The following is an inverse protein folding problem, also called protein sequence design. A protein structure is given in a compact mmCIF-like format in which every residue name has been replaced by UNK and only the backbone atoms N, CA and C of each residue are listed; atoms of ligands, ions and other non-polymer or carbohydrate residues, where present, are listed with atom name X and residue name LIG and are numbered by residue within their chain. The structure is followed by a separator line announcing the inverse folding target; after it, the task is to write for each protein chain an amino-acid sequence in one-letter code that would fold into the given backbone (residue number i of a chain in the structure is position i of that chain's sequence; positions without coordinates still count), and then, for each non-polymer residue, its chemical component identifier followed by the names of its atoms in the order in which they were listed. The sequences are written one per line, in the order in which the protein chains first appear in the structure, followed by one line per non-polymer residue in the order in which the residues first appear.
data_IF_578405262937
#
_entry.id   IF_578405262937
#
_cell.length_a   1.000
_cell.length_b   1.000
_cell.length_c   1.000
_cell.angle_alpha   90.00
_cell.angle_beta   90.00
_cell.angle_gamma   90.00
#
_symmetry.space_group_name_H-M   'P 1'
#
loop_
_entity.id
_entity.type
_entity.pdbx_description
1 polymer ?
#
# COMPACT_ATOMS: atom_id res chain seq x y z
N UNK A 1 45.18 2.34 8.44
CA UNK A 1 44.06 1.74 7.39
C UNK A 1 43.25 2.18 8.67
N UNK A 2 41.94 2.74 8.01
CA UNK A 2 40.64 3.18 8.55
C UNK A 2 39.61 1.77 8.37
N UNK A 3 39.52 1.17 9.39
CA UNK A 3 38.30 0.71 10.10
C UNK A 3 37.12 1.15 9.42
N UNK A 4 36.49 1.27 8.53
CA UNK A 4 35.12 1.52 7.92
C UNK A 4 33.61 0.67 8.91
N UNK A 5 33.53 1.20 9.59
CA UNK A 5 32.54 0.34 10.44
C UNK A 5 30.87 0.52 9.57
N UNK A 6 30.40 -0.78 8.96
CA UNK A 6 29.52 -1.45 8.42
C UNK A 6 28.16 -1.29 9.80
N UNK A 7 28.04 -0.65 10.59
CA UNK A 7 27.17 -0.58 11.65
C UNK A 7 26.12 0.47 11.39
N UNK A 8 26.17 1.18 9.82
CA UNK A 8 25.04 2.66 9.78
C UNK A 8 24.70 2.95 8.42
N UNK A 9 24.54 1.92 7.84
CA UNK A 9 23.65 1.94 6.70
C UNK A 9 22.21 1.49 6.81
N UNK A 10 22.01 0.54 7.82
CA UNK A 10 20.36 0.62 8.07
C UNK A 10 19.36 1.53 7.90
N UNK A 11 20.36 3.37 8.74
CA UNK A 11 19.69 4.20 9.34
C UNK A 11 19.45 5.53 8.37
N UNK A 12 19.80 5.12 6.85
CA UNK A 12 19.76 6.23 5.68
C UNK A 12 19.15 6.03 4.70
N UNK A 13 18.20 5.12 4.78
CA UNK A 13 17.27 4.93 3.50
C UNK A 13 15.32 4.52 3.55
N UNK A 14 15.00 5.48 4.68
CA UNK A 14 13.64 5.06 4.54
C UNK A 14 12.57 6.21 4.30
N UNK A 15 13.56 7.29 4.48
CA UNK A 15 12.87 8.32 4.16
C UNK A 15 12.61 9.59 2.55
N UNK A 16 13.36 8.74 2.01
CA UNK A 16 13.06 9.28 0.04
C UNK A 16 13.10 7.65 -0.76
N UNK A 17 11.97 7.08 -0.46
CA UNK A 17 11.80 5.69 -1.40
C UNK A 17 10.29 6.61 -2.36
N UNK A 18 11.00 6.28 -3.45
CA UNK A 18 9.90 6.84 -4.69
C UNK A 18 9.09 6.06 -4.41
N UNK A 19 7.74 7.17 -4.73
CA UNK A 19 6.44 5.74 -4.42
C UNK A 19 5.72 5.62 -6.02
N UNK A 20 6.89 4.32 -6.45
CA UNK A 20 6.80 3.96 -8.29
C UNK A 20 5.93 2.46 -7.94
N UNK A 21 5.51 1.31 -7.15
CA UNK A 21 5.53 0.43 -6.69
C UNK A 21 5.11 -0.94 -7.69
N UNK A 22 5.52 -0.14 -8.96
CA UNK A 22 5.62 -0.90 -10.21
C UNK A 22 6.45 -2.31 -9.91
N UNK A 23 5.90 -3.49 -11.07
CA UNK A 23 6.74 -4.78 -10.56
C UNK A 23 7.75 -4.61 -12.38
N UNK A 24 7.32 -3.34 -13.06
CA UNK A 24 8.19 -3.70 -14.18
C UNK A 24 8.29 -1.98 -13.90
N UNK A 25 10.00 -1.16 -13.87
CA UNK A 25 9.96 0.20 -13.90
C UNK A 25 9.85 0.73 -15.11
N UNK A 26 9.94 -0.16 -16.24
CA UNK A 26 10.11 0.74 -17.20
C UNK A 26 8.63 0.55 -18.12
N UNK A 27 7.87 0.35 -17.73
CA UNK A 27 6.50 0.11 -18.13
C UNK A 27 5.38 1.01 -17.65
N UNK A 28 4.48 1.67 -18.05
CA UNK A 28 3.38 2.32 -17.74
C UNK A 28 3.62 3.23 -16.28
N UNK A 29 2.51 3.92 -15.76
CA UNK A 29 2.32 4.60 -14.69
C UNK A 29 2.96 4.27 -13.37
N UNK A 30 3.76 5.25 -12.56
CA UNK A 30 4.36 4.90 -11.68
C UNK A 30 3.22 5.50 -10.26
N UNK A 31 2.67 4.67 -9.12
CA UNK A 31 2.61 4.89 -7.89
C UNK A 31 1.52 6.16 -8.02
N UNK A 32 3.00 7.15 -7.75
CA UNK A 32 2.97 8.53 -7.66
C UNK A 32 2.43 9.44 -8.91
N UNK A 33 2.28 8.56 -9.70
CA UNK A 33 1.55 9.57 -11.02
C UNK A 33 0.22 8.84 -11.07
N UNK A 34 -0.17 8.18 -11.00
CA UNK A 34 -1.25 7.45 -10.68
C UNK A 34 -2.13 7.89 -9.24
N UNK A 35 -1.62 8.50 -8.51
CA UNK A 35 -2.39 9.19 -7.79
C UNK A 35 -2.78 11.14 -8.05
N UNK A 36 -2.15 10.82 -9.34
CA UNK A 36 -2.07 12.51 -9.74
C UNK A 36 -3.15 12.86 -10.61
N UNK A 37 -3.72 11.53 -11.21
CA UNK A 37 -4.54 11.23 -12.23
C UNK A 37 -5.88 10.48 -11.51
N UNK A 38 -6.11 9.85 -10.79
CA UNK A 38 -7.40 8.85 -9.84
C UNK A 38 -8.11 10.17 -9.32
N UNK A 39 -9.67 9.78 -9.39
CA UNK A 39 -10.16 10.29 -8.49
C UNK A 39 -10.59 10.33 -7.37
N UNK A 40 -11.23 10.83 -6.46
CA UNK A 40 -11.55 10.46 -5.48
C UNK A 40 -12.32 9.27 -5.44
N UNK A 41 -13.39 8.81 -6.00
CA UNK A 41 -14.44 8.07 -6.27
C UNK A 41 -13.34 6.74 -6.07
N UNK A 42 -12.63 7.27 -7.32
CA UNK A 42 -11.53 5.62 -7.68
C UNK A 42 -10.62 5.68 -6.84
N UNK A 43 -10.57 6.28 -5.81
CA UNK A 43 -9.17 5.94 -5.37
C UNK A 43 -9.92 5.35 -3.97
N UNK A 44 -10.95 6.05 -3.83
CA UNK A 44 -12.46 4.84 -2.26
C UNK A 44 -12.50 3.51 -2.95
N UNK A 45 -13.30 3.66 -4.10
CA UNK A 45 -13.53 2.58 -4.57
C UNK A 45 -11.68 1.42 -4.58
N UNK A 46 -10.94 1.82 -4.77
CA UNK A 46 -9.45 1.04 -5.32
C UNK A 46 -9.17 0.24 -4.04
N UNK A 47 -8.96 1.11 -2.93
CA UNK A 47 -8.88 1.13 -1.28
C UNK A 47 -9.87 -0.10 -0.79
N UNK A 48 -11.11 -0.12 -0.99
CA UNK A 48 -12.01 -0.63 -0.84
C UNK A 48 -11.81 -2.03 -1.33
N UNK A 49 -11.70 -2.21 -2.81
CA UNK A 49 -12.14 -3.27 -3.27
C UNK A 49 -10.77 -4.36 -3.33
N UNK A 50 -9.15 -3.60 -3.09
CA UNK A 50 -8.46 -4.37 -3.61
C UNK A 50 -7.85 -4.72 -1.61
N UNK A 51 -8.08 -4.23 -0.61
CA UNK A 51 -7.34 -3.98 0.40
C UNK A 51 -8.59 -3.87 1.81
N UNK A 52 -9.73 -4.03 1.52
CA UNK A 52 -10.73 -4.17 2.21
C UNK A 52 -10.37 -2.96 3.55
N UNK A 53 -9.78 -1.12 3.00
CA UNK A 53 -9.78 -0.70 4.04
C UNK A 53 -11.16 0.09 4.70
N UNK A 54 -11.04 -0.31 6.13
CA UNK A 54 -12.11 0.42 6.46
C UNK A 54 -12.24 1.82 6.55
N UNK A 55 -11.15 2.67 6.43
CA UNK A 55 -11.20 4.22 6.13
C UNK A 55 -10.89 4.28 5.19
N UNK A 56 -10.93 3.94 3.97
CA UNK A 56 -11.03 4.20 2.45
C UNK A 56 -11.68 5.60 2.04
N UNK A 57 -12.23 5.83 2.99
CA UNK A 57 -13.26 7.27 2.08
C UNK A 57 -12.27 8.02 2.76
N UNK A 58 -12.34 8.39 4.39
CA UNK A 58 -11.36 9.37 4.61
C UNK A 58 -9.76 9.98 4.19
N UNK A 59 -9.23 8.31 3.69
CA UNK A 59 -7.65 8.20 3.30
C UNK A 59 -7.93 9.11 1.84
N UNK A 60 -8.78 8.30 1.19
CA UNK A 60 -9.07 9.04 -0.32
C UNK A 60 -9.38 10.19 -0.48
N UNK A 61 -10.04 10.96 0.55
CA UNK A 61 -10.39 12.43 0.99
C UNK A 61 -9.29 13.02 1.42
N UNK A 62 -8.15 12.88 1.97
CA UNK A 62 -7.31 13.14 2.72
C UNK A 62 -6.47 13.67 1.67
N UNK A 63 -5.90 12.21 0.42
CA UNK A 63 -4.68 12.44 -0.43
C UNK A 63 -5.25 13.03 -1.34
N UNK A 64 -6.26 13.02 -2.11
CA UNK A 64 -7.05 14.10 -3.07
C UNK A 64 -7.19 15.20 -2.73
N UNK A 65 -7.78 15.82 -1.13
CA UNK A 65 -7.18 16.96 -1.19
C UNK A 65 -5.89 17.48 -0.70
N UNK A 66 -5.16 16.93 -0.09
CA UNK A 66 -3.20 16.83 -0.55
C UNK A 66 -2.89 17.48 -1.52
N UNK A 67 -3.58 16.73 -2.81
CA UNK A 67 -2.69 16.96 -4.39
C UNK A 67 -3.27 18.08 -4.78
N UNK A 68 -4.68 18.18 -4.68
CA UNK A 68 -5.60 19.48 -4.72
C UNK A 68 -5.13 20.96 -3.96
N UNK A 69 -4.28 20.80 -3.07
CA UNK A 69 -3.68 22.23 -2.40
C UNK A 69 -2.02 22.10 -2.84
N UNK A 70 -1.63 20.88 -3.96
CA UNK A 70 -0.36 21.61 -4.46
C UNK A 70 0.86 20.23 -3.84
N UNK A 71 0.55 19.55 -2.91
CA UNK A 71 1.32 18.71 -2.41
C UNK A 71 1.27 17.59 -3.57
N UNK A 72 2.91 17.21 -3.79
CA UNK A 72 3.28 16.29 -4.52
C UNK A 72 3.96 15.18 -3.88
N UNK A 73 2.78 13.88 -3.55
CA UNK A 73 3.23 12.70 -3.05
C UNK A 73 3.78 11.54 -3.94
N UNK A 74 5.41 12.01 -3.87
CA UNK A 74 6.41 11.25 -4.24
C UNK A 74 7.00 9.98 -3.53
N UNK A 75 6.53 10.41 -2.76
CA UNK A 75 7.19 9.25 -1.66
C UNK A 75 6.71 8.28 -0.90
N UNK A 76 6.46 7.48 -0.19
CA UNK A 76 6.23 6.54 0.39
C UNK A 76 5.85 6.30 1.67
N UNK A 77 7.28 8.07 2.35
CA UNK A 77 7.06 8.86 3.46
C UNK A 77 5.97 9.53 3.53
N UNK A 78 5.70 10.10 2.76
CA UNK A 78 4.24 11.12 2.20
C UNK A 78 3.42 10.58 2.13
N UNK A 79 3.11 9.79 1.65
CA UNK A 79 1.96 8.52 2.10
C UNK A 79 1.66 8.35 3.14
N UNK A 80 2.56 7.60 4.05
CA UNK A 80 2.83 7.12 5.27
C UNK A 80 1.76 8.49 5.90
N UNK A 81 2.54 9.67 5.93
CA UNK A 81 2.59 10.92 6.77
C UNK A 81 0.64 11.38 6.87
N UNK A 82 0.48 11.16 5.59
CA UNK A 82 -1.02 11.67 5.35
C UNK A 82 -1.75 10.38 5.57
N UNK A 83 -1.53 9.46 5.79
CA UNK A 83 -2.44 8.32 6.35
C UNK A 83 -2.57 8.13 7.82
N UNK A 84 -1.63 8.67 7.97
CA UNK A 84 -1.15 8.77 10.11
C UNK A 84 -1.66 10.10 10.38
N UNK A 85 -2.40 11.14 9.70
CA UNK A 85 -2.39 12.53 10.33
C UNK A 85 -4.04 12.32 9.98
N UNK A 86 -4.73 11.46 9.20
CA UNK A 86 -6.36 11.24 8.63
C UNK A 86 -6.49 10.25 10.02
N UNK A 87 -5.77 9.33 10.38
CA UNK A 87 -6.33 8.54 11.42
C UNK A 87 -5.87 8.67 12.47
N UNK A 88 -5.87 10.10 12.98
CA UNK A 88 -5.22 10.98 13.99
C UNK A 88 -6.84 10.65 15.28
N UNK A 89 -7.66 10.86 14.48
CA UNK A 89 -9.35 10.90 15.21
C UNK A 89 -9.47 9.03 15.80
N UNK A 90 -8.48 8.03 15.84
CA UNK A 90 -8.52 6.48 16.13
C UNK A 90 -7.87 7.19 17.71
N UNK A 91 -8.82 6.41 18.63
CA UNK A 91 -8.00 6.58 20.09
C UNK A 91 -6.55 5.68 20.29
N UNK A 92 -5.65 6.69 20.52
CA UNK A 92 -4.12 6.37 20.97
C UNK A 92 -4.07 5.00 21.56
N UNK A 93 -4.83 4.30 22.08
CA UNK A 93 -4.16 2.51 22.39
C UNK A 93 -4.41 2.14 21.39
N UNK A 94 -5.03 2.46 20.14
CA UNK A 94 -5.39 1.62 18.79
C UNK A 94 -4.76 2.06 17.88
N UNK A 95 -4.81 3.43 17.27
CA UNK A 95 -3.85 4.33 16.39
C UNK A 95 -2.53 3.71 16.09
N UNK A 96 -1.60 3.19 16.44
CA UNK A 96 -0.66 3.08 15.61
C UNK A 96 -0.67 1.35 15.39
N UNK A 97 -1.49 0.71 15.57
CA UNK A 97 -1.75 -0.60 14.99
C UNK A 97 -2.45 -0.24 13.62
N UNK A 98 -3.40 0.68 13.77
CA UNK A 98 -4.19 0.77 12.90
C UNK A 98 -3.36 1.29 11.56
N UNK A 99 -2.61 2.51 12.33
CA UNK A 99 -1.87 3.26 10.91
C UNK A 99 -1.32 2.29 10.89
N UNK A 100 -0.67 1.38 11.06
CA UNK A 100 0.48 0.15 10.41
C UNK A 100 -0.38 -0.49 9.27
N UNK A 101 -1.68 -0.85 10.01
CA UNK A 101 -2.37 -1.70 8.93
C UNK A 101 -3.28 -1.00 7.88
N UNK A 102 -3.60 -0.03 7.89
CA UNK A 102 -3.91 0.79 6.94
C UNK A 102 -2.91 1.53 5.79
N UNK A 103 -1.79 1.53 6.23
CA UNK A 103 -0.37 1.47 5.64
C UNK A 103 0.06 0.42 4.38
N UNK A 104 -0.59 -0.50 5.26
CA UNK A 104 -0.01 -1.54 4.50
C UNK A 104 -1.21 -2.00 3.10
N UNK A 105 -2.43 -1.89 3.36
CA UNK A 105 -3.62 -2.12 3.17
C UNK A 105 -3.45 -0.86 1.82
N UNK A 106 -3.46 0.24 1.82
CA UNK A 106 -3.23 1.52 0.89
C UNK A 106 -1.96 1.43 -0.20
N UNK A 107 -0.74 0.62 0.26
CA UNK A 107 0.12 0.04 -0.13
C UNK A 107 -0.20 -1.24 -1.19
N UNK A 108 -0.56 -2.28 -0.62
CA UNK A 108 -1.43 -2.85 -1.46
C UNK A 108 -1.95 -2.84 -2.75
N UNK A 109 -3.50 -2.04 -2.12
CA UNK A 109 -4.26 -1.49 -3.07
C UNK A 109 -3.47 -1.13 -4.58
N UNK A 110 -2.91 0.45 -4.24
CA UNK A 110 -2.02 0.69 -5.06
C UNK A 110 -1.20 -0.14 -5.91
N UNK A 111 -0.55 -0.98 -5.29
CA UNK A 111 0.65 -1.88 -6.03
C UNK A 111 -0.64 -2.71 -6.79
N UNK A 112 -1.74 -3.32 -6.24
CA UNK A 112 -2.25 -4.33 -7.12
C UNK A 112 -3.20 -3.30 -8.34
N UNK A 113 -3.71 -1.89 -8.05
CA UNK A 113 -4.10 -1.22 -9.41
C UNK A 113 -3.03 -0.32 -10.35
N UNK A 114 -1.59 -0.30 -9.57
CA UNK A 114 -0.84 0.11 -10.73
C UNK A 114 0.14 -1.18 -11.73
N UNK A 115 -0.26 -2.41 -11.18
CA UNK A 115 0.12 -3.58 -11.42
C UNK A 115 -1.22 -4.50 -12.62
N UNK A 116 -2.65 -4.07 -12.28
CA UNK A 116 -3.34 -4.69 -12.72
C UNK A 116 -3.58 -4.21 -14.21
N UNK A 117 -3.26 -3.06 -14.53
CA UNK A 117 -3.19 -2.23 -15.78
C UNK A 117 -2.44 -3.27 -16.49
N UNK A 118 -1.44 -4.25 -16.38
CA UNK A 118 0.16 -5.12 -16.80
C UNK A 118 -0.58 -6.23 -17.14
N UNK A 119 -1.38 -6.48 -16.17
CA UNK A 119 -2.07 -7.99 -15.85
C UNK A 119 -3.26 -8.34 -17.10
N UNK A 120 -3.81 -7.20 -17.80
CA UNK A 120 -4.67 -7.32 -18.72
C UNK A 120 -3.68 -7.33 -19.70
N UNK A 121 -2.54 -7.72 -19.59
CA UNK A 121 -2.01 -8.63 -20.96
C UNK A 121 -1.44 -10.16 -20.50
N UNK A 122 -1.93 -10.53 -19.85
CA UNK A 122 -2.25 -12.20 -19.25
C UNK A 122 -3.47 -12.39 -19.61
N UNK A 123 -4.76 -11.83 -19.69
CA UNK A 123 -5.92 -11.96 -19.97
C UNK A 123 -6.41 -12.74 -21.23
N UNK A 124 -5.06 -13.10 -22.16
CA UNK A 124 -5.00 -14.08 -23.29
C UNK A 124 -4.38 -15.46 -22.82
N UNK A 125 -4.29 -15.59 -21.54
CA UNK A 125 -3.01 -16.50 -21.54
C UNK A 125 -3.18 -17.22 -20.49
N UNK A 126 -4.10 -17.53 -19.57
CA UNK A 126 -3.62 -18.51 -18.26
C UNK A 126 -5.14 -18.43 -17.35
N UNK A 127 -6.36 -19.42 -17.78
CA UNK A 127 -7.48 -19.54 -17.32
C UNK A 127 -7.57 -20.63 -16.11
N UNK A 128 -6.10 -21.33 -15.57
CA UNK A 128 -5.55 -22.52 -15.42
C UNK A 128 -5.11 -22.48 -13.71
N UNK A 129 -4.21 -21.40 -13.59
CA UNK A 129 -3.25 -21.69 -12.52
C UNK A 129 -3.43 -20.97 -11.34
N UNK A 130 -3.82 -19.80 -10.60
CA UNK A 130 -3.91 -19.33 -9.49
C UNK A 130 -4.86 -19.67 -8.87
N UNK A 131 -5.28 -20.63 -7.87
CA UNK A 131 -6.07 -20.84 -7.09
C UNK A 131 -5.54 -21.79 -5.90
N UNK A 132 -4.40 -22.24 -5.69
CA UNK A 132 -3.72 -22.92 -5.10
C UNK A 132 -2.87 -22.14 -3.97
N UNK A 133 -2.08 -21.31 -3.75
CA UNK A 133 -1.44 -20.46 -2.57
C UNK A 133 -1.76 -19.87 -2.01
N UNK A 134 -3.40 -19.33 -1.86
CA UNK A 134 -3.55 -18.21 -0.82
C UNK A 134 -5.01 -19.16 0.37
N UNK A 135 -4.15 -20.42 0.78
CA UNK A 135 -5.00 -20.74 2.20
C UNK A 135 -3.85 -21.26 3.05
N UNK A 136 -3.54 -20.29 3.23
CA UNK A 136 -2.10 -19.96 4.80
C UNK A 136 -3.52 -20.07 5.73
N UNK A 137 -3.57 -21.85 6.46
CA UNK A 137 -4.46 -22.08 7.74
C UNK A 137 -3.53 -22.06 8.78
N UNK A 138 -3.73 -21.47 10.01
CA UNK A 138 -2.89 -21.48 11.43
C UNK A 138 -4.12 -21.84 12.05
N UNK A 139 -4.40 -22.74 13.05
CA UNK A 139 -4.66 -22.74 14.17
C UNK A 139 -4.97 -23.80 14.81
N UNK A 140 -4.57 -24.57 15.89
CA UNK A 140 -4.61 -25.51 16.70
C UNK A 140 -6.10 -25.63 17.15
N UNK A 141 -6.78 -26.38 16.76
CA UNK A 141 -7.96 -27.26 18.28
C UNK A 141 -7.76 -28.65 18.60
N UNK A 142 -6.56 -29.02 19.83
CA UNK A 142 -6.95 -30.07 20.76
C UNK A 142 -8.23 -30.13 20.48
N UNK A 143 -9.13 -31.64 20.17
CA UNK A 143 -9.97 -32.45 21.00
C UNK A 143 -9.85 -33.95 21.38
N UNK A 144 -9.25 -34.38 22.50
CA UNK A 144 -9.12 -35.93 22.67
C UNK A 144 -10.60 -36.42 22.59
N UNK A 145 -10.33 -38.04 21.94
CA UNK A 145 -11.33 -38.97 22.42
C UNK A 145 -10.11 -40.31 22.78
N UNK A 146 -10.09 -41.30 24.10
CA UNK A 146 -10.57 -41.89 24.37
C UNK A 146 -10.55 -42.89 23.45
#
# INVERSE_FOLDING_TARGET
MKQTNFSNIDQITSESRPLDLRLNPSKGISAAERLKSISQDELHGMLLENADEPHSEEIARAIISAIKKGTDIITTSLLQQIIKDTLKFIPEKDRDNEIKKSCQRCFQALRIDVNKEFEVLYEFLDFRYVQIHIVFHPHHHRINRQ
#
